data_IF_328771586663
#
_entry.id   IF_328771586663
#
_cell.length_a   1.000
_cell.length_b   1.000
_cell.length_c   1.000
_cell.angle_alpha   90.00
_cell.angle_beta   90.00
_cell.angle_gamma   90.00
#
_symmetry.space_group_name_H-M   'P 1'
#
loop_
_entity.id
_entity.type
_entity.pdbx_description
1 polymer ?
#
# COMPACT_ATOMS: atom_id res chain seq x y z
N UNK A 1 -72.77 -6.20 -2.12
CA UNK A 1 -73.59 -5.83 -0.90
C UNK A 1 -73.01 -6.54 -0.14
N UNK A 2 -72.11 -5.35 0.73
CA UNK A 2 -73.08 -5.29 1.92
C UNK A 2 -73.26 -6.27 3.08
N UNK A 3 -72.80 -6.63 4.28
CA UNK A 3 -71.71 -5.01 5.24
C UNK A 3 -71.07 -6.03 6.40
N UNK A 4 -70.51 -5.53 7.31
CA UNK A 4 -69.36 -5.86 8.51
C UNK A 4 -70.89 -5.90 9.42
N UNK A 5 -70.90 -6.13 10.85
CA UNK A 5 -69.43 -6.45 11.29
C UNK A 5 -68.94 -7.74 12.00
N UNK A 6 -68.39 -8.02 13.28
CA UNK A 6 -67.92 -7.49 14.78
C UNK A 6 -66.32 -7.71 15.11
N UNK A 7 -66.25 -6.56 16.67
CA UNK A 7 -65.25 -7.22 17.01
C UNK A 7 -65.19 -8.38 18.30
N UNK A 8 -64.04 -8.78 18.62
CA UNK A 8 -63.65 -8.36 20.18
C UNK A 8 -62.77 -9.25 20.82
N UNK A 9 -61.02 -8.94 20.73
CA UNK A 9 -59.98 -9.84 21.13
C UNK A 9 -60.32 -10.39 23.05
N UNK A 10 -59.24 -11.11 22.85
CA UNK A 10 -58.68 -11.43 23.81
C UNK A 10 -57.20 -12.43 23.68
N UNK A 11 -56.60 -12.09 24.78
CA UNK A 11 -54.85 -12.33 24.88
C UNK A 11 -54.48 -11.77 26.28
N UNK A 12 -53.91 -13.06 27.49
CA UNK A 12 -52.80 -13.25 27.18
C UNK A 12 -52.67 -15.12 27.48
N UNK A 13 -51.46 -15.46 28.07
CA UNK A 13 -49.55 -15.08 28.04
C UNK A 13 -49.22 -16.64 28.33
N UNK A 14 -47.49 -16.28 28.04
CA UNK A 14 -46.93 -17.21 27.42
C UNK A 14 -46.76 -18.08 28.69
N UNK A 15 -45.51 -19.52 28.46
CA UNK A 15 -43.74 -18.47 28.66
C UNK A 15 -43.06 -19.25 27.41
N UNK A 16 -41.75 -18.76 26.99
CA UNK A 16 -40.53 -19.11 26.82
C UNK A 16 -40.08 -20.48 26.45
N UNK A 17 -39.51 -20.10 24.89
CA UNK A 17 -37.92 -21.25 24.42
C UNK A 17 -37.73 -20.29 23.28
N UNK A 18 -36.22 -19.99 23.33
CA UNK A 18 -35.37 -19.84 21.91
C UNK A 18 -33.61 -20.05 22.11
N UNK A 19 -33.20 -19.82 21.89
CA UNK A 19 -33.31 -20.82 20.18
C UNK A 19 -32.23 -22.12 19.88
N UNK A 20 -32.31 -22.65 19.07
CA UNK A 20 -30.97 -23.63 18.14
C UNK A 20 -30.63 -23.60 17.24
N UNK A 21 -29.43 -22.90 16.67
CA UNK A 21 -28.58 -22.14 15.80
C UNK A 21 -28.80 -23.57 14.70
N UNK A 22 -29.70 -23.09 13.81
CA UNK A 22 -28.85 -23.59 12.32
C UNK A 22 -28.02 -22.71 11.70
N UNK A 23 -26.94 -22.88 11.39
CA UNK A 23 -25.64 -22.29 10.46
C UNK A 23 -26.24 -22.03 9.24
N UNK A 24 -26.84 -21.13 8.33
CA UNK A 24 -27.25 -21.35 6.25
C UNK A 24 -25.69 -21.31 6.86
N UNK A 25 -24.43 -21.70 5.91
CA UNK A 25 -23.66 -21.79 5.03
C UNK A 25 -24.21 -20.18 3.85
N UNK A 26 -23.41 -19.53 4.21
CA UNK A 26 -23.47 -18.14 3.10
C UNK A 26 -22.36 -18.49 2.14
N UNK A 27 -22.22 -18.30 0.81
CA UNK A 27 -21.55 -18.70 0.07
C UNK A 27 -20.27 -17.65 0.14
N UNK A 28 -18.92 -18.68 -0.46
CA UNK A 28 -18.20 -17.95 -0.88
C UNK A 28 -18.27 -17.03 -2.33
N UNK A 29 -17.70 -15.89 -2.27
CA UNK A 29 -17.96 -15.06 -3.80
C UNK A 29 -18.67 -13.61 -3.00
N UNK A 30 -17.31 -12.85 -2.49
CA UNK A 30 -17.67 -11.57 -2.29
C UNK A 30 -16.08 -11.08 -3.40
N UNK A 31 -15.79 -10.84 -3.90
CA UNK A 31 -15.18 -9.80 -5.09
C UNK A 31 -15.38 -8.87 -5.04
N UNK A 32 -14.69 -8.36 -3.76
CA UNK A 32 -14.86 -6.60 -3.53
C UNK A 32 -13.41 -5.94 -4.04
N UNK A 33 -13.83 -5.80 -5.41
CA UNK A 33 -13.21 -4.56 -6.18
C UNK A 33 -13.81 -3.46 -5.53
N UNK A 34 -13.51 -2.70 -5.05
CA UNK A 34 -13.92 -1.90 -3.87
C UNK A 34 -13.29 -1.54 -2.50
N UNK A 35 -12.41 -0.54 -2.93
CA UNK A 35 -11.01 -0.01 -2.20
C UNK A 35 -11.96 1.47 -2.29
N UNK A 36 -13.15 1.67 -1.46
CA UNK A 36 -13.66 3.34 -1.22
C UNK A 36 -12.53 3.88 -0.80
N UNK A 37 -12.11 5.33 -0.84
CA UNK A 37 -11.33 5.98 -0.39
C UNK A 37 -10.73 6.06 1.03
N UNK A 38 -9.46 6.24 1.09
CA UNK A 38 -8.96 6.44 1.89
C UNK A 38 -8.53 5.66 2.93
N UNK A 39 -9.21 4.55 3.51
CA UNK A 39 -9.45 3.35 4.36
C UNK A 39 -8.75 2.70 4.24
N UNK A 40 -8.72 2.63 2.92
CA UNK A 40 -7.69 0.86 2.57
C UNK A 40 -6.10 0.73 2.37
N UNK A 41 -5.55 1.89 2.48
CA UNK A 41 -4.43 2.49 2.04
C UNK A 41 -3.68 1.77 3.21
N UNK A 42 -4.15 2.36 4.92
CA UNK A 42 -3.69 1.78 5.91
C UNK A 42 -3.80 0.19 6.66
N UNK A 43 -4.30 -0.51 5.74
CA UNK A 43 -4.63 -1.73 6.47
C UNK A 43 -4.26 -3.21 5.36
N UNK A 44 -3.82 -2.63 4.28
CA UNK A 44 -3.24 -3.33 2.78
C UNK A 44 -2.34 -4.36 3.94
N UNK A 45 -2.11 -5.93 4.28
CA UNK A 45 -0.46 -6.39 4.18
C UNK A 45 -1.08 -7.33 3.20
N UNK A 46 0.38 -7.65 2.33
CA UNK A 46 0.78 -8.37 1.47
C UNK A 46 0.86 -10.09 2.12
N UNK A 47 0.84 -10.81 1.30
CA UNK A 47 0.97 -12.37 1.73
C UNK A 47 2.40 -12.53 2.39
N UNK A 48 3.33 -12.17 0.95
CA UNK A 48 4.58 -12.22 0.86
C UNK A 48 5.12 -10.61 1.57
N UNK A 49 5.82 -11.05 2.79
CA UNK A 49 5.90 -9.60 3.92
C UNK A 49 6.84 -10.16 4.79
N UNK A 50 8.71 -10.33 4.17
CA UNK A 50 9.31 -10.52 5.09
C UNK A 50 9.83 -9.31 6.28
N UNK A 51 8.48 -8.10 6.66
CA UNK A 51 8.62 -7.61 8.13
C UNK A 51 9.66 -6.39 7.92
N UNK A 52 10.30 -6.25 6.87
CA UNK A 52 11.61 -5.37 6.95
C UNK A 52 11.99 -3.83 6.99
N UNK A 53 12.72 -3.34 8.14
CA UNK A 53 12.17 -2.38 8.58
C UNK A 53 13.70 -1.62 8.37
N UNK A 54 13.80 -0.68 7.26
CA UNK A 54 14.89 0.45 7.29
C UNK A 54 14.60 1.96 8.02
N UNK A 55 15.93 2.64 8.77
CA UNK A 55 15.95 3.94 9.03
C UNK A 55 16.28 5.23 8.18
N UNK A 56 16.81 4.39 7.26
CA UNK A 56 17.35 5.24 5.93
C UNK A 56 17.16 4.57 4.95
N UNK A 57 17.42 5.27 3.51
CA UNK A 57 17.64 5.09 2.12
C UNK A 57 18.26 4.28 2.35
N UNK A 58 19.68 4.46 2.41
CA UNK A 58 21.16 3.75 2.89
C UNK A 58 20.72 2.62 3.52
N UNK A 59 20.06 2.50 4.35
CA UNK A 59 19.52 0.81 4.60
C UNK A 59 19.33 -0.18 3.63
N UNK A 60 17.84 0.53 3.44
CA UNK A 60 16.90 -0.18 2.32
C UNK A 60 17.79 -0.57 0.65
N UNK A 61 18.89 0.36 0.35
CA UNK A 61 19.44 0.16 -0.19
C UNK A 61 20.70 -0.90 -0.48
N UNK A 62 20.84 -1.31 0.87
CA UNK A 62 22.27 -2.54 1.18
C UNK A 62 20.88 -3.74 0.65
N UNK A 63 19.92 -3.86 1.34
CA UNK A 63 18.82 -5.10 1.03
C UNK A 63 18.59 -4.72 -0.82
N UNK A 64 18.56 -3.94 -1.31
CA UNK A 64 18.47 -3.53 -2.69
C UNK A 64 19.63 -4.79 -3.11
N UNK A 65 21.12 -4.27 -2.86
CA UNK A 65 22.60 -4.71 -3.35
C UNK A 65 22.37 -6.27 -2.49
N UNK A 66 21.94 -6.63 -1.85
CA UNK A 66 21.67 -8.16 -1.12
C UNK A 66 21.28 -9.02 -1.91
N UNK A 67 20.17 -8.22 -2.35
CA UNK A 67 19.03 -9.40 -3.75
C UNK A 67 19.58 -9.45 -4.71
N UNK A 68 20.04 -7.81 -5.01
CA UNK A 68 20.69 -8.02 -6.48
C UNK A 68 22.09 -8.98 -6.57
N UNK A 69 22.95 -8.97 -5.80
CA UNK A 69 24.21 -9.65 -6.08
C UNK A 69 24.14 -11.22 -5.88
N UNK A 70 22.99 -11.88 -6.04
CA UNK A 70 22.61 -12.97 -5.84
C UNK A 70 21.45 -13.33 -6.74
N UNK A 71 20.69 -14.44 -6.62
CA UNK A 71 19.68 -14.87 -7.64
C UNK A 71 18.55 -14.49 -7.02
N UNK A 72 17.73 -13.31 -7.24
CA UNK A 72 16.80 -12.71 -6.63
C UNK A 72 14.97 -13.09 -6.99
N UNK A 73 14.14 -13.85 -5.96
CA UNK A 73 13.13 -14.31 -6.41
C UNK A 73 11.78 -13.86 -5.36
N UNK A 74 10.84 -13.56 -6.42
CA UNK A 74 9.59 -13.41 -5.74
C UNK A 74 9.53 -14.42 -4.35
N UNK A 75 8.32 -13.84 -3.16
CA UNK A 75 8.11 -14.91 -2.39
C UNK A 75 6.93 -15.31 -2.48
N UNK A 76 6.28 -16.49 -2.24
CA UNK A 76 4.94 -17.09 -2.26
C UNK A 76 4.31 -16.53 -1.49
N UNK A 77 2.85 -16.04 -1.55
CA UNK A 77 2.23 -15.93 -3.30
C UNK A 77 2.98 -14.63 -3.99
N UNK A 78 3.58 -15.16 -5.49
CA UNK A 78 4.33 -13.65 -6.04
C UNK A 78 3.38 -12.83 -6.29
N UNK A 79 4.23 -11.52 -6.17
CA UNK A 79 3.89 -10.33 -6.40
C UNK A 79 3.12 -10.18 -7.78
N UNK A 80 2.66 -9.03 -8.19
CA UNK A 80 1.93 -8.77 -9.15
C UNK A 80 2.90 -8.21 -10.63
N UNK A 81 3.82 -7.52 -9.63
CA UNK A 81 4.97 -6.91 -10.40
C UNK A 81 6.44 -7.96 -10.20
N UNK A 82 7.09 -8.01 -11.41
CA UNK A 82 8.42 -8.39 -11.59
C UNK A 82 9.15 -7.41 -10.68
N UNK A 83 10.91 -8.21 -10.31
CA UNK A 83 11.74 -7.34 -9.72
C UNK A 83 11.81 -6.25 -10.52
N UNK A 84 12.33 -5.94 -12.01
CA UNK A 84 12.30 -4.84 -12.64
C UNK A 84 11.39 -3.73 -12.29
N UNK A 85 10.47 -4.35 -12.36
CA UNK A 85 9.04 -3.15 -12.26
C UNK A 85 9.23 -2.53 -11.11
N UNK A 86 9.82 -3.47 -9.40
CA UNK A 86 9.15 -2.93 -8.52
C UNK A 86 10.30 -2.09 -8.53
N UNK A 87 11.65 -2.34 -9.00
CA UNK A 87 12.85 -1.56 -8.87
C UNK A 87 12.29 0.07 -9.53
N UNK A 88 11.84 -0.50 -10.92
CA UNK A 88 11.57 1.06 -11.63
C UNK A 88 10.46 1.82 -10.80
N UNK A 89 9.78 1.32 -9.99
CA UNK A 89 8.37 1.77 -9.41
C UNK A 89 9.12 2.30 -7.89
N UNK A 90 9.75 1.70 -7.61
CA UNK A 90 10.72 2.70 -6.25
C UNK A 90 11.25 3.79 -6.63
N UNK A 91 11.79 3.86 -7.82
CA UNK A 91 13.14 5.32 -8.73
C UNK A 91 11.96 5.99 -8.84
N UNK A 92 10.84 5.54 -9.42
CA UNK A 92 9.93 6.95 -9.24
C UNK A 92 9.21 7.70 -8.53
N UNK A 93 8.92 6.59 -7.29
CA UNK A 93 8.86 7.36 -5.96
C UNK A 93 9.83 8.78 -5.59
N UNK A 94 11.14 8.02 -5.44
CA UNK A 94 12.34 8.74 -5.25
C UNK A 94 12.33 9.90 -6.35
N UNK A 95 12.24 9.84 -7.38
CA UNK A 95 12.38 10.72 -8.64
C UNK A 95 11.44 11.76 -8.34
N UNK A 96 10.08 11.26 -8.00
CA UNK A 96 9.50 12.33 -8.25
C UNK A 96 8.96 13.18 -6.71
N UNK A 97 9.54 13.12 -5.98
CA UNK A 97 9.90 13.76 -4.30
C UNK A 97 11.36 14.60 -4.83
N UNK A 98 11.76 14.62 -6.00
CA UNK A 98 12.55 15.40 -6.09
C UNK A 98 11.81 16.48 -7.59
N UNK A 99 11.11 15.55 -8.90
CA UNK A 99 10.50 16.48 -9.64
C UNK A 99 9.12 17.07 -10.09
N UNK A 100 8.53 16.51 -9.22
CA UNK A 100 7.07 16.19 -9.07
C UNK A 100 6.42 15.27 -9.28
N UNK A 101 5.18 14.71 -8.59
CA UNK A 101 4.73 13.97 -8.74
C UNK A 101 3.52 14.15 -9.96
N UNK A 102 3.13 13.54 -10.89
CA UNK A 102 2.49 13.98 -11.95
C UNK A 102 1.05 13.76 -11.82
N UNK A 103 0.48 13.19 -10.57
CA UNK A 103 -1.07 13.24 -10.43
C UNK A 103 -1.45 13.20 -8.63
N UNK A 104 -1.07 14.28 -8.44
CA UNK A 104 -1.62 14.48 -6.46
C UNK A 104 -2.78 14.39 -6.29
N UNK A 105 -3.22 13.72 -5.48
CA UNK A 105 -4.63 14.12 -4.80
C UNK A 105 -4.65 15.62 -4.28
N UNK A 106 -5.72 15.58 -4.09
CA UNK A 106 -6.62 16.95 -3.57
C UNK A 106 -5.57 17.51 -2.13
N UNK A 107 -5.73 18.75 -2.47
CA UNK A 107 -5.07 19.43 -0.82
C UNK A 107 -5.44 19.04 0.22
N UNK A 108 -6.78 18.72 0.31
CA UNK A 108 -7.59 18.43 1.15
C UNK A 108 -7.60 16.67 1.88
N UNK A 109 -7.45 16.09 0.81
CA UNK A 109 -6.79 14.56 1.22
C UNK A 109 -5.46 14.42 2.21
N UNK A 110 -4.37 15.27 1.19
CA UNK A 110 -2.99 15.62 1.78
C UNK A 110 -2.79 15.86 3.19
N UNK A 111 -3.83 17.18 3.70
CA UNK A 111 -3.79 17.79 4.64
C UNK A 111 -4.44 17.11 5.97
N UNK A 112 -5.38 15.95 5.66
CA UNK A 112 -6.26 15.15 6.60
C UNK A 112 -5.74 13.66 6.48
N UNK A 113 -6.21 13.13 5.22
CA UNK A 113 -6.26 11.68 5.45
C UNK A 113 -4.77 11.13 4.92
N UNK A 114 -4.30 12.07 4.24
CA UNK A 114 -2.53 11.92 3.87
C UNK A 114 -1.75 11.91 5.38
N UNK A 115 -1.80 12.80 5.70
CA UNK A 115 -0.85 12.91 6.76
C UNK A 115 -1.17 12.47 8.04
N UNK A 116 -2.31 12.04 8.52
CA UNK A 116 -2.77 11.01 9.32
C UNK A 116 -1.87 9.77 8.94
N UNK A 117 -2.02 9.51 7.50
CA UNK A 117 -1.32 8.03 7.20
C UNK A 117 -0.36 8.03 7.49
N UNK A 118 0.53 9.24 6.75
CA UNK A 118 1.99 9.27 7.01
C UNK A 118 2.27 9.36 8.39
N UNK A 119 1.62 9.71 9.41
CA UNK A 119 1.93 10.12 11.04
C UNK A 119 2.01 8.43 11.30
N UNK A 120 0.67 8.04 10.85
CA UNK A 120 0.79 6.46 11.47
C UNK A 120 1.80 5.79 10.91
N UNK A 121 2.04 5.61 10.01
CA UNK A 121 3.28 4.74 9.57
C UNK A 121 4.40 5.04 9.57
N UNK A 122 4.98 6.29 9.73
CA UNK A 122 6.30 6.89 10.18
C UNK A 122 6.22 6.46 12.06
N UNK A 123 5.64 6.27 12.68
CA UNK A 123 5.07 6.21 13.95
C UNK A 123 5.47 4.38 14.28
N UNK A 124 4.83 3.31 13.40
CA UNK A 124 5.07 2.45 13.25
C UNK A 124 6.87 2.02 12.24
N UNK A 125 7.25 2.92 11.49
CA UNK A 125 8.71 2.43 10.99
C UNK A 125 8.27 1.34 9.76
N UNK A 126 6.90 1.46 9.74
CA UNK A 126 6.16 0.45 8.34
C UNK A 126 5.40 1.33 7.44
N UNK A 127 5.09 1.52 6.57
CA UNK A 127 4.22 2.37 5.57
C UNK A 127 3.66 0.31 4.82
N UNK A 128 2.70 -0.02 4.61
CA UNK A 128 2.10 -1.00 4.11
C UNK A 128 0.97 -0.20 2.72
N UNK A 129 0.65 -0.67 1.39
CA UNK A 129 0.29 -0.02 0.70
C UNK A 129 -0.42 -1.59 -0.52
N UNK A 130 -0.44 -1.45 -1.30
CA UNK A 130 -0.91 -2.54 -2.75
C UNK A 130 0.31 -2.54 -3.35
N UNK A 131 1.14 -3.62 -3.36
CA UNK A 131 2.72 -3.74 -4.02
C UNK A 131 1.80 -3.56 -5.95
N UNK A 132 0.91 -3.56 -6.39
CA UNK A 132 0.49 -3.21 -7.42
C UNK A 132 -0.31 -2.31 -7.69
N UNK A 133 -0.41 -1.48 -7.18
CA UNK A 133 -0.37 0.41 -7.22
C UNK A 133 0.59 1.29 -7.66
N UNK A 134 0.02 1.45 -9.16
CA UNK A 134 1.47 2.63 -9.93
C UNK A 134 1.02 4.04 -9.16
N UNK A 135 2.08 4.50 -9.31
CA UNK A 135 2.19 6.25 -9.00
C UNK A 135 1.36 6.79 -10.05
N UNK A 136 0.04 7.65 -9.45
CA UNK A 136 -0.90 8.19 -10.19
C UNK A 136 -0.15 9.34 -11.32
N UNK A 137 -0.13 9.33 -12.88
CA UNK A 137 -0.15 9.84 -13.30
C UNK A 137 1.50 9.83 -14.05
N UNK A 138 2.21 8.77 -13.14
CA UNK A 138 3.47 8.47 -13.78
C UNK A 138 3.50 7.08 -15.00
N UNK A 139 4.80 7.05 -15.60
CA UNK A 139 4.96 6.18 -16.89
C UNK A 139 4.71 4.28 -16.42
N UNK A 140 3.91 3.49 -16.87
CA UNK A 140 3.40 2.44 -16.91
C UNK A 140 5.16 1.70 -16.93
N UNK A 141 5.04 0.55 -15.73
CA UNK A 141 5.82 -0.32 -15.60
C UNK A 141 5.73 -1.40 -16.77
N UNK A 142 6.79 -1.43 -17.23
CA UNK A 142 7.35 -2.10 -18.58
C UNK A 142 8.08 -3.51 -17.69
N UNK A 143 6.59 -4.70 -18.20
CA UNK A 143 7.19 -6.01 -17.49
C UNK A 143 8.10 -7.25 -18.32
N UNK A 144 8.59 -6.76 -19.20
CA UNK A 144 9.66 -6.65 -20.03
C UNK A 144 11.55 -6.84 -19.59
N UNK A 145 11.39 -5.20 -18.71
CA UNK A 145 12.24 -4.43 -18.49
C UNK A 145 13.47 -5.41 -17.74
N UNK A 146 14.68 -5.07 -18.81
CA UNK A 146 15.96 -5.91 -18.03
C UNK A 146 16.39 -5.02 -16.26
N UNK A 147 16.75 -5.99 -15.73
CA UNK A 147 17.26 -5.89 -14.46
C UNK A 147 18.33 -4.94 -13.96
N UNK A 148 19.01 -5.16 -14.73
CA UNK A 148 20.47 -4.10 -14.31
C UNK A 148 19.93 -2.60 -14.99
N UNK A 149 19.41 -2.72 -16.34
CA UNK A 149 19.08 -1.33 -16.20
C UNK A 149 17.90 -0.62 -15.22
N UNK A 150 17.10 -1.50 -14.46
CA UNK A 150 15.68 -0.76 -13.37
C UNK A 150 16.81 -0.63 -12.47
N UNK A 151 18.14 -1.28 -11.57
CA UNK A 151 18.65 -1.42 -10.62
C UNK A 151 19.68 -0.16 -10.35
N UNK A 152 20.80 -0.01 -11.61
CA UNK A 152 20.77 1.54 -11.96
C UNK A 152 20.12 2.71 -12.29
N UNK A 153 19.11 2.71 -12.07
CA UNK A 153 18.11 3.73 -11.75
C UNK A 153 17.57 4.02 -10.27
N UNK A 154 17.08 3.08 -10.07
CA UNK A 154 17.36 2.99 -8.53
C UNK A 154 18.32 3.62 -7.51
N UNK A 155 19.42 3.09 -7.99
CA UNK A 155 20.84 3.33 -7.46
C UNK A 155 20.94 5.23 -7.91
N UNK A 156 20.67 5.33 -8.65
CA UNK A 156 20.54 6.55 -9.00
C UNK A 156 19.92 7.33 -8.26
N UNK A 157 18.65 6.99 -8.29
CA UNK A 157 17.11 7.71 -7.86
C UNK A 157 17.63 8.32 -6.01
N UNK A 158 18.31 7.01 -5.58
CA UNK A 158 18.95 7.22 -4.45
C UNK A 158 19.89 8.42 -3.68
N UNK A 159 20.86 8.45 -4.72
CA UNK A 159 21.81 8.66 -4.95
C UNK A 159 21.40 10.63 -5.08
N UNK A 160 20.51 10.91 -6.49
CA UNK A 160 20.40 12.10 -6.61
C UNK A 160 19.47 12.61 -5.07
N UNK A 161 18.67 11.71 -4.67
CA UNK A 161 18.06 12.26 -3.54
C UNK A 161 19.47 12.25 -2.40
N UNK A 162 19.84 11.27 -2.17
CA UNK A 162 21.10 11.56 -1.09
C UNK A 162 21.50 13.05 -1.19
N UNK A 163 21.86 13.48 -2.08
CA UNK A 163 22.67 14.80 -2.48
C UNK A 163 21.70 15.71 -2.91
N UNK A 164 20.54 15.63 -3.04
CA UNK A 164 19.95 17.26 -2.97
C UNK A 164 19.45 17.87 -1.57
N UNK A 165 20.09 19.04 -1.71
CA UNK A 165 19.78 20.02 -0.65
C UNK A 165 18.78 21.04 -0.90
N UNK A 166 18.18 21.05 -1.94
CA UNK A 166 17.28 21.88 -2.48
C UNK A 166 15.59 22.03 -2.37
N UNK A 167 14.69 22.78 -2.05
CA UNK A 167 13.30 22.18 -2.01
C UNK A 167 13.41 20.72 -2.19
N UNK A 168 12.44 19.97 -1.89
CA UNK A 168 11.39 18.97 -2.29
C UNK A 168 10.18 19.49 -2.81
N UNK A 169 9.91 18.09 -3.19
CA UNK A 169 8.15 18.62 -4.18
C UNK A 169 6.87 17.60 -3.13
N UNK A 170 5.75 17.85 -3.00
CA UNK A 170 5.14 17.78 -2.42
C UNK A 170 4.38 16.23 -2.65
N UNK A 171 4.35 15.25 -1.57
CA UNK A 171 4.16 14.08 -1.92
C UNK A 171 2.62 13.68 -2.38
N UNK A 172 2.93 12.68 -3.53
CA UNK A 172 0.95 13.05 -4.22
C UNK A 172 -0.16 12.25 -3.11
N UNK A 173 -0.04 11.50 -1.95
CA UNK A 173 -0.46 11.36 -1.06
C UNK A 173 -0.35 12.07 0.50
N UNK A 174 0.63 12.63 0.18
CA UNK A 174 1.16 13.07 1.90
C UNK A 174 1.18 14.41 2.33
N UNK A 175 1.43 15.27 1.22
CA UNK A 175 1.52 16.56 0.44
C UNK A 175 2.69 17.04 1.15
N UNK A 176 2.88 18.20 1.69
CA UNK A 176 4.81 18.32 1.77
C UNK A 176 5.20 18.10 3.05
N UNK A 177 6.45 17.48 2.59
CA UNK A 177 7.00 16.71 3.51
C UNK A 177 8.74 17.06 3.79
N UNK A 178 9.56 17.00 5.19
CA UNK A 178 10.63 17.84 5.16
C UNK A 178 11.50 16.87 4.51
N UNK A 179 12.66 16.88 4.20
CA UNK A 179 14.01 15.91 3.97
C UNK A 179 13.83 14.60 4.70
N UNK A 180 13.93 14.89 6.09
CA UNK A 180 13.75 13.31 6.65
C UNK A 180 12.47 13.12 6.94
N UNK A 181 11.21 13.67 6.47
CA UNK A 181 10.23 12.89 6.62
C UNK A 181 10.31 12.00 5.29
N UNK A 182 10.95 12.69 4.02
CA UNK A 182 11.03 11.98 2.66
C UNK A 182 11.85 10.83 2.71
N UNK A 183 13.46 10.45 3.29
CA UNK A 183 14.11 9.97 4.02
C UNK A 183 13.14 8.40 4.81
N UNK A 184 12.39 8.68 5.98
CA UNK A 184 11.91 7.81 6.55
C UNK A 184 10.41 7.54 5.31
N UNK A 185 10.04 7.98 4.30
CA UNK A 185 8.76 7.67 3.56
C UNK A 185 9.68 6.46 2.72
N UNK A 186 10.58 7.04 2.08
CA UNK A 186 11.55 6.16 0.69
C UNK A 186 11.67 5.15 1.77
N UNK A 187 12.05 5.39 2.77
CA UNK A 187 12.85 3.85 3.66
C UNK A 187 11.64 2.67 3.67
N UNK A 188 10.16 2.90 3.89
CA UNK A 188 9.29 2.34 4.58
C UNK A 188 8.84 1.78 3.04
N UNK A 189 8.86 2.81 2.16
CA UNK A 189 8.47 2.38 0.36
C UNK A 189 9.18 1.14 0.61
N UNK A 190 10.88 1.38 0.29
CA UNK A 190 11.51 0.23 -0.05
C UNK A 190 10.87 -0.83 0.54
N UNK A 191 11.02 -0.68 2.18
CA UNK A 191 11.08 -1.98 2.99
C UNK A 191 9.74 -2.63 2.60
N UNK A 192 8.57 -2.20 2.20
CA UNK A 192 7.61 -2.75 1.80
C UNK A 192 7.31 -3.38 0.62
N UNK A 193 8.35 -2.88 -0.87
CA UNK A 193 8.28 -3.40 -1.52
C UNK A 193 9.41 -4.58 -1.53
N UNK A 194 10.56 -4.71 -0.98
CA UNK A 194 11.25 -5.45 -1.13
C UNK A 194 11.11 -6.81 -0.01
N UNK A 195 10.40 -6.77 0.92
CA UNK A 195 9.63 -7.18 1.67
C UNK A 195 8.97 -8.70 0.95
N UNK A 196 8.63 -9.03 -0.12
CA UNK A 196 8.34 -9.71 -1.15
C UNK A 196 9.02 -9.99 -1.95
N UNK A 197 10.07 -10.26 -2.15
CA UNK A 197 11.69 -10.89 -2.28
C UNK A 197 12.45 -11.43 -1.43
N UNK A 198 13.01 -12.37 -2.40
CA UNK A 198 14.49 -12.44 -1.08
C UNK A 198 15.03 -13.45 -2.17
N UNK A 199 16.59 -13.89 -1.76
CA UNK A 199 17.82 -14.67 -2.47
C UNK A 199 17.12 -16.26 -2.58
N UNK A 200 16.31 -16.45 -3.88
CA UNK A 200 16.33 -17.91 -4.13
C UNK A 200 18.05 -18.59 -3.73
N UNK A 201 17.36 -19.75 -3.23
CA UNK A 201 18.98 -21.04 -2.64
C UNK A 201 18.63 -22.43 -3.47
#
# INVERSE_FOLDING_TARGET
>A
MAATPSRSSSVPTGPMASPRRAFLRYGAGLTTVGVVAGGGYLLYRPANDRQLVFATVADAMREVERLASAAVGPLAPATAWNWSQTLVHCAQSIEYSLQGFPAPKSALFQNTLGAAAFTLFSQRGRMSHNLAEPIPGAPALDATADGEPALARLRKAAQDFAAHTGPLQPHFAYGALTKAQYEQAHAMHLANHLSAFDVAG
#
